data_IF_577304288283
#
_entry.id   IF_577304288283
#
_cell.length_a   1.000
_cell.length_b   1.000
_cell.length_c   1.000
_cell.angle_alpha   90.00
_cell.angle_beta   90.00
_cell.angle_gamma   90.00
#
_symmetry.space_group_name_H-M   'P 1'
#
loop_
_entity.id
_entity.type
_entity.pdbx_description
1 polymer ?
#
# COMPACT_ATOMS: atom_id res chain seq x y z
N UNK A 1 29.19 5.35 53.76
CA UNK A 1 28.76 4.16 53.06
C UNK A 1 27.53 3.89 52.35
N UNK A 2 27.42 4.81 51.31
CA UNK A 2 26.24 5.08 50.36
C UNK A 2 25.62 4.62 48.94
N UNK A 3 25.34 3.62 49.09
CA UNK A 3 25.22 2.70 48.03
C UNK A 3 24.41 3.80 46.82
N UNK A 4 24.84 3.66 45.61
CA UNK A 4 24.73 4.45 44.83
C UNK A 4 23.95 3.65 43.47
N UNK A 5 22.47 3.12 43.90
CA UNK A 5 21.52 2.54 42.78
C UNK A 5 21.68 2.73 41.64
N UNK A 6 22.74 2.09 40.63
CA UNK A 6 22.46 2.80 39.09
C UNK A 6 21.45 2.06 38.36
N UNK A 7 20.21 2.22 38.17
CA UNK A 7 19.01 2.26 37.18
C UNK A 7 19.26 2.33 36.10
N UNK A 8 19.92 1.47 35.54
CA UNK A 8 20.26 1.39 33.80
C UNK A 8 18.82 0.97 33.28
N UNK A 9 17.96 1.44 33.07
CA UNK A 9 17.00 1.90 32.09
C UNK A 9 17.48 1.24 30.78
N UNK A 10 16.93 0.38 30.30
CA UNK A 10 17.64 -0.75 29.19
C UNK A 10 15.80 0.07 28.15
N UNK A 11 15.98 0.80 27.64
CA UNK A 11 15.14 1.24 26.74
C UNK A 11 15.38 0.02 25.65
N UNK A 12 14.18 -1.22 25.84
CA UNK A 12 14.10 -1.70 24.19
C UNK A 12 13.40 -1.07 23.13
N UNK A 13 14.39 -0.83 22.06
CA UNK A 13 13.54 -0.08 21.18
C UNK A 13 12.33 -1.11 20.84
N UNK A 14 11.55 -1.13 21.16
CA UNK A 14 10.28 -2.00 20.39
C UNK A 14 10.34 -1.28 18.64
N UNK A 15 11.43 -2.41 17.97
CA UNK A 15 11.25 -1.83 16.67
C UNK A 15 10.15 -2.13 15.58
N UNK A 16 9.48 -1.63 15.04
CA UNK A 16 8.74 -0.95 13.26
C UNK A 16 7.86 -1.65 13.81
N UNK A 17 6.61 -1.25 14.92
CA UNK A 17 5.23 -1.61 14.47
C UNK A 17 4.25 -0.40 14.32
N UNK A 18 4.48 0.19 12.85
CA UNK A 18 3.45 1.25 12.46
C UNK A 18 3.90 2.45 13.20
N UNK A 19 5.32 3.01 12.69
CA UNK A 19 5.36 4.59 13.14
C UNK A 19 4.43 5.58 11.94
N UNK A 20 3.92 6.40 12.50
CA UNK A 20 3.07 7.79 11.65
C UNK A 20 4.00 7.60 10.55
N UNK A 21 3.13 7.36 9.74
CA UNK A 21 3.37 7.87 7.83
C UNK A 21 3.13 9.42 7.94
N UNK A 22 4.22 10.25 7.48
CA UNK A 22 4.15 11.36 7.54
C UNK A 22 3.28 12.10 6.59
N UNK A 23 3.72 11.01 5.30
CA UNK A 23 2.20 11.67 4.35
C UNK A 23 2.32 10.53 3.35
N UNK A 24 0.46 10.77 3.23
CA UNK A 24 0.34 9.44 2.16
C UNK A 24 -0.30 10.04 0.65
N UNK A 25 -0.16 9.65 -0.38
CA UNK A 25 -0.96 10.23 -1.58
C UNK A 25 -1.77 9.08 -1.91
N UNK A 26 -2.97 9.25 -1.82
CA UNK A 26 -4.16 8.06 -2.44
C UNK A 26 -3.90 8.07 -4.43
N UNK A 27 -3.94 7.13 -4.89
CA UNK A 27 -4.45 7.10 -6.33
C UNK A 27 -5.53 5.89 -6.79
N UNK A 28 -6.19 6.08 -7.67
CA UNK A 28 -7.39 5.33 -7.71
C UNK A 28 -7.03 3.98 -7.63
N UNK A 29 -6.22 3.04 -7.12
CA UNK A 29 -5.58 1.68 -6.94
C UNK A 29 -4.05 1.03 -6.54
N UNK A 30 -3.56 2.81 -6.25
CA UNK A 30 -2.49 2.52 -4.85
C UNK A 30 -2.34 3.34 -4.39
N UNK A 31 -1.52 3.56 -3.16
CA UNK A 31 -0.92 4.87 -2.30
C UNK A 31 0.38 4.61 -2.85
N UNK A 32 1.02 6.32 -2.66
CA UNK A 32 2.49 6.55 -2.08
C UNK A 32 2.91 6.90 -0.86
N UNK A 33 3.11 5.94 0.10
CA UNK A 33 3.92 6.48 1.61
C UNK A 33 4.98 6.79 1.19
N UNK A 34 4.94 8.18 2.07
CA UNK A 34 6.39 9.08 2.36
C UNK A 34 5.93 9.21 3.92
N UNK A 35 7.64 8.33 4.00
CA UNK A 35 7.65 8.53 5.74
C UNK A 35 9.45 8.97 6.03
N UNK A 36 10.09 9.47 7.30
CA UNK A 36 11.29 10.00 7.74
C UNK A 36 12.01 8.58 7.44
N UNK A 37 13.30 8.78 7.16
CA UNK A 37 13.97 7.75 6.96
C UNK A 37 15.01 7.19 7.75
N UNK A 38 14.10 5.61 8.40
CA UNK A 38 14.94 5.28 9.61
C UNK A 38 16.37 4.90 9.85
N UNK A 39 16.23 4.07 10.51
CA UNK A 39 17.91 3.41 10.82
C UNK A 39 17.86 2.35 9.43
N UNK A 40 19.34 2.14 9.11
CA UNK A 40 19.32 1.26 7.83
C UNK A 40 19.89 -0.03 7.91
N UNK A 41 19.82 -1.22 7.94
CA UNK A 41 18.68 -1.15 6.46
C UNK A 41 17.09 -1.05 6.56
N UNK A 42 16.54 -0.57 5.78
CA UNK A 42 14.82 -0.50 6.22
C UNK A 42 14.59 -2.01 5.98
N UNK A 43 13.89 -2.05 7.01
CA UNK A 43 12.98 -3.29 7.48
C UNK A 43 11.78 -3.82 6.94
N UNK A 44 11.41 -4.55 6.13
CA UNK A 44 10.30 -4.85 6.07
C UNK A 44 9.13 -6.43 6.19
N UNK A 45 8.08 -6.85 6.85
CA UNK A 45 7.86 -8.15 6.75
C UNK A 45 7.14 -8.55 5.30
N UNK A 46 7.16 -10.07 5.38
CA UNK A 46 6.57 -10.24 4.11
C UNK A 46 5.21 -9.66 3.91
N UNK A 47 3.87 -9.49 4.60
CA UNK A 47 2.60 -9.19 4.34
C UNK A 47 2.58 -8.11 4.52
N UNK A 48 3.60 -6.89 4.60
CA UNK A 48 3.94 -5.79 4.03
C UNK A 48 4.42 -5.32 2.48
N UNK A 49 5.32 -6.56 2.45
CA UNK A 49 6.14 -6.27 0.85
C UNK A 49 5.53 -6.85 -0.13
N UNK A 50 4.34 -8.18 -0.22
CA UNK A 50 3.44 -8.46 -1.15
C UNK A 50 2.81 -6.94 -1.34
N UNK A 51 2.47 -6.35 -0.91
CA UNK A 51 1.55 -4.86 -1.19
C UNK A 51 2.71 -3.53 -2.17
N UNK A 52 3.92 -3.46 -1.92
CA UNK A 52 5.00 -2.80 -1.74
C UNK A 52 5.81 -3.27 -3.40
N UNK A 53 5.81 -1.84 -4.04
CA UNK A 53 6.24 -2.25 -5.47
C UNK A 53 7.86 -1.94 -5.71
N UNK A 54 8.79 -2.92 -5.59
CA UNK A 54 10.07 -2.84 -5.21
C UNK A 54 10.68 -1.65 -5.77
N UNK A 55 10.37 -1.57 -6.95
CA UNK A 55 11.40 -0.26 -7.46
C UNK A 55 10.52 1.43 -7.70
N UNK A 56 9.83 0.86 -7.16
CA UNK A 56 9.13 2.07 -6.41
C UNK A 56 9.59 2.68 -5.57
N UNK A 57 10.41 2.17 -4.73
CA UNK A 57 11.21 2.39 -3.17
C UNK A 57 12.44 3.60 -3.70
N UNK A 58 12.11 5.04 -3.48
CA UNK A 58 13.27 6.03 -3.52
C UNK A 58 13.48 6.62 -2.07
N UNK A 59 14.80 7.19 -2.16
CA UNK A 59 14.83 8.13 -1.15
C UNK A 59 14.66 9.60 -1.61
N UNK A 60 14.65 10.57 -1.12
CA UNK A 60 13.82 12.02 -0.82
C UNK A 60 14.33 12.68 -0.12
N UNK A 61 15.01 13.79 -0.86
CA UNK A 61 15.90 14.71 -0.29
C UNK A 61 16.32 15.97 -1.61
N UNK A 62 16.62 16.87 -0.81
CA UNK A 62 17.12 18.46 -1.36
C UNK A 62 18.54 18.21 -1.97
N UNK A 63 19.35 17.64 -1.66
CA UNK A 63 20.59 17.33 -1.91
C UNK A 63 21.10 16.04 -1.79
N UNK A 64 20.24 14.96 -2.13
CA UNK A 64 20.20 13.33 -2.06
C UNK A 64 20.59 13.04 -3.43
N UNK A 65 21.89 12.57 -3.62
CA UNK A 65 22.40 11.45 -4.36
C UNK A 65 22.68 10.06 -4.21
N UNK A 66 21.25 9.32 -4.76
CA UNK A 66 21.78 7.87 -4.60
C UNK A 66 22.37 7.32 -5.53
N UNK A 67 23.92 6.65 -5.42
CA UNK A 67 24.36 5.49 -5.91
C UNK A 67 23.93 4.47 -6.31
N UNK A 68 23.08 3.31 -5.40
CA UNK A 68 22.44 2.38 -5.25
C UNK A 68 21.81 1.82 -4.08
N UNK A 69 20.37 1.29 -4.93
CA UNK A 69 19.35 0.46 -3.85
C UNK A 69 19.78 -0.89 -3.77
N UNK A 70 20.10 -1.86 -2.66
CA UNK A 70 19.84 -3.00 -2.69
C UNK A 70 19.00 -3.59 -1.70
N UNK A 71 17.75 -4.52 -2.39
CA UNK A 71 17.15 -5.19 -1.80
C UNK A 71 17.37 -6.50 -1.61
N UNK A 72 17.41 -7.09 -0.27
CA UNK A 72 17.97 -8.56 0.15
C UNK A 72 16.87 -8.92 0.92
N UNK A 73 16.23 -10.04 0.66
CA UNK A 73 15.26 -10.76 1.29
C UNK A 73 16.15 -11.63 1.86
N UNK A 74 15.65 -11.63 3.45
CA UNK A 74 16.48 -12.67 4.21
C UNK A 74 15.34 -14.07 5.06
N UNK A 75 15.54 -14.86 4.78
CA UNK A 75 14.90 -16.01 5.52
C UNK A 75 15.84 -17.22 5.92
N UNK A 76 14.90 -17.07 7.58
CA UNK A 76 15.49 -17.52 8.29
C UNK A 76 15.53 -19.83 7.71
N UNK A 77 16.90 -20.15 7.46
CA UNK A 77 16.67 -21.38 6.92
C UNK A 77 16.21 -22.55 7.96
N UNK A 78 15.20 -23.18 7.53
CA UNK A 78 15.13 -24.51 7.74
C UNK A 78 16.12 -25.60 8.04
N UNK A 79 17.05 -25.53 7.48
CA UNK A 79 18.08 -26.68 7.28
C UNK A 79 18.64 -27.47 8.88
N UNK A 80 18.72 -28.45 8.70
CA UNK A 80 18.94 -29.12 9.91
C UNK A 80 17.45 -29.19 10.76
N UNK A 81 16.20 -28.78 10.59
CA UNK A 81 14.97 -28.69 11.38
C UNK A 81 14.52 -30.36 11.31
N UNK A 82 14.14 -30.76 12.55
CA UNK A 82 13.13 -31.55 12.62
C UNK A 82 11.68 -31.38 11.97
N UNK A 83 11.32 -32.37 10.89
CA UNK A 83 9.88 -32.73 10.14
C UNK A 83 9.71 -33.70 10.47
N UNK A 84 8.48 -33.70 9.63
CA UNK A 84 7.25 -35.39 10.06
C UNK A 84 6.96 -35.24 8.45
N UNK A 85 7.90 -36.32 7.53
CA UNK A 85 7.12 -36.40 5.86
C UNK A 85 6.17 -38.10 6.32
N UNK A 86 5.14 -37.37 4.64
CA UNK A 86 4.67 -38.28 4.60
C UNK A 86 4.99 -39.87 3.64
N UNK A 87 5.01 -40.81 4.66
CA UNK A 87 5.90 -42.21 4.33
C UNK A 87 5.48 -42.29 2.88
N UNK A 88 6.65 -43.04 2.25
CA UNK A 88 6.88 -43.35 0.70
C UNK A 88 5.65 -44.28 0.40
N UNK A 89 5.17 -45.10 1.29
CA UNK A 89 4.69 -45.96 0.94
C UNK A 89 3.39 -45.85 1.12
N UNK A 90 2.82 -44.97 1.37
CA UNK A 90 1.62 -44.05 2.02
C UNK A 90 1.47 -42.70 1.05
N UNK A 91 2.21 -42.73 -0.40
CA UNK A 91 1.96 -41.70 -1.22
C UNK A 91 0.61 -42.05 -2.30
N UNK A 92 -0.11 -43.28 -2.07
CA UNK A 92 -1.44 -43.57 -2.43
C UNK A 92 -2.41 -42.85 -1.85
N UNK A 93 -2.40 -41.76 -1.17
CA UNK A 93 -3.71 -41.27 -0.62
C UNK A 93 -4.46 -41.38 0.40
N UNK A 94 -4.04 -42.81 0.70
CA UNK A 94 -5.04 -44.01 1.77
C UNK A 94 -4.81 -43.86 2.65
N UNK A 95 -3.32 -43.44 3.59
CA UNK A 95 -3.07 -43.39 4.59
C UNK A 95 -2.32 -42.27 5.08
N UNK A 96 -2.12 -42.22 6.02
CA UNK A 96 -1.67 -40.72 7.06
C UNK A 96 -0.33 -41.21 8.01
N UNK A 97 0.55 -42.14 7.44
CA UNK A 97 1.43 -42.68 8.19
C UNK A 97 2.23 -41.43 7.77
N UNK A 98 3.13 -40.39 8.58
CA UNK A 98 3.95 -39.59 8.46
C UNK A 98 5.28 -40.26 9.96
N UNK A 99 6.73 -39.88 9.04
CA UNK A 99 7.76 -40.56 9.52
C UNK A 99 8.79 -39.10 9.95
N UNK A 100 9.17 -39.19 10.78
CA UNK A 100 10.58 -38.45 11.67
C UNK A 100 11.82 -38.39 10.36
N UNK A 101 11.95 -36.82 9.90
CA UNK A 101 13.17 -36.76 9.55
C UNK A 101 13.94 -35.45 9.78
N UNK A 102 14.92 -35.01 9.56
CA UNK A 102 15.61 -33.35 9.21
C UNK A 102 15.40 -33.18 8.02
N UNK A 103 15.17 -32.40 7.66
CA UNK A 103 15.32 -31.30 6.18
C UNK A 103 16.57 -31.00 6.45
N UNK A 104 17.41 -31.50 5.36
CA UNK A 104 19.12 -31.16 4.63
C UNK A 104 19.04 -29.77 4.39
N UNK A 105 18.18 -29.85 3.21
CA UNK A 105 18.37 -28.82 2.28
C UNK A 105 16.74 -28.31 1.85
N UNK A 106 16.44 -27.06 2.40
CA UNK A 106 15.00 -26.37 2.24
C UNK A 106 14.72 -26.02 0.89
N UNK A 107 15.70 -25.27 -0.23
CA UNK A 107 15.83 -25.29 -1.16
C UNK A 107 15.49 -26.27 -2.39
N UNK A 108 15.85 -27.36 -1.74
CA UNK A 108 15.33 -28.74 -2.73
C UNK A 108 14.28 -29.77 -2.30
N UNK A 109 14.01 -29.34 -1.00
CA UNK A 109 13.33 -30.08 -0.26
C UNK A 109 13.41 -31.65 0.51
N UNK A 110 15.23 -31.81 0.30
CA UNK A 110 15.98 -33.12 0.67
C UNK A 110 16.21 -33.25 1.87
N UNK A 111 15.57 -34.50 2.29
CA UNK A 111 15.15 -34.48 3.91
C UNK A 111 16.41 -36.27 3.87
N UNK A 112 16.52 -36.20 5.20
CA UNK A 112 16.91 -37.33 5.78
C UNK A 112 16.12 -37.97 6.60
N UNK A 113 15.64 -39.19 6.32
CA UNK A 113 14.61 -39.68 7.18
C UNK A 113 15.47 -40.46 8.80
N UNK A 114 14.90 -40.75 9.48
CA UNK A 114 15.22 -40.93 11.05
C UNK A 114 14.76 -41.41 11.62
N UNK A 115 13.65 -42.79 10.51
CA UNK A 115 12.85 -43.48 11.18
C UNK A 115 13.48 -45.46 11.03
N UNK A 116 13.75 -45.88 12.20
CA UNK A 116 14.81 -47.11 12.46
C UNK A 116 13.66 -48.39 11.52
N UNK A 117 12.17 -47.89 11.82
CA UNK A 117 11.28 -48.41 10.94
C UNK A 117 11.65 -48.72 9.95
N UNK A 118 12.12 -48.18 8.96
CA UNK A 118 11.83 -48.12 7.54
C UNK A 118 13.01 -48.69 6.74
N UNK A 119 14.72 -48.85 7.72
CA UNK A 119 15.59 -49.24 6.56
C UNK A 119 16.62 -48.83 7.69
N UNK A 120 17.40 -50.03 7.96
CA UNK A 120 19.34 -50.00 8.18
C UNK A 120 20.13 -49.00 7.53
N UNK A 121 20.12 -48.42 6.49
CA UNK A 121 20.45 -47.70 5.71
C UNK A 121 19.95 -46.13 5.99
N UNK A 122 20.62 -45.11 5.78
CA UNK A 122 20.24 -43.58 5.74
C UNK A 122 19.50 -43.43 4.53
N UNK A 123 18.71 -43.22 4.87
CA UNK A 123 17.30 -42.89 3.72
C UNK A 123 17.37 -41.63 3.33
N UNK A 124 17.62 -41.11 1.99
CA UNK A 124 17.87 -39.43 1.27
C UNK A 124 16.87 -39.07 0.37
N UNK A 125 15.52 -38.62 1.04
CA UNK A 125 15.02 -38.60 0.40
C UNK A 125 14.51 -36.92 -0.51
N UNK A 126 14.92 -37.05 -2.16
CA UNK A 126 14.98 -35.91 -2.85
C UNK A 126 13.68 -35.24 -3.35
N UNK A 127 13.32 -34.26 -3.37
CA UNK A 127 11.99 -33.02 -4.14
C UNK A 127 11.20 -33.97 -3.55
N UNK A 128 10.90 -33.40 -1.78
CA UNK A 128 9.62 -34.35 -1.41
C UNK A 128 8.82 -32.68 -1.54
N UNK A 129 7.08 -33.61 -1.81
CA UNK A 129 6.41 -32.00 -2.21
C UNK A 129 6.15 -31.10 -0.88
N UNK A 130 6.22 -30.07 -0.82
CA UNK A 130 6.07 -29.01 0.09
C UNK A 130 4.39 -29.72 1.17
N UNK A 131 3.92 -29.73 0.43
CA UNK A 131 2.38 -30.73 1.25
C UNK A 131 2.52 -31.87 2.09
N UNK A 132 3.92 -32.09 1.93
CA UNK A 132 3.92 -33.45 2.49
C UNK A 132 4.72 -33.73 3.55
N UNK A 133 5.18 -32.64 3.89
CA UNK A 133 6.36 -32.13 4.68
C UNK A 133 5.11 -31.34 6.06
N UNK A 134 5.21 -31.86 6.80
CA UNK A 134 4.84 -30.90 8.22
C UNK A 134 5.92 -30.70 9.03
N UNK A 135 5.83 -29.48 9.10
CA UNK A 135 6.97 -28.54 10.26
C UNK A 135 6.53 -28.63 11.71
N UNK A 136 7.23 -29.04 12.92
CA UNK A 136 6.72 -28.85 14.19
C UNK A 136 6.71 -27.43 14.82
N UNK A 137 7.08 -26.67 14.09
CA UNK A 137 6.67 -24.79 14.22
C UNK A 137 6.49 -24.89 12.64
N UNK A 138 5.49 -23.23 13.10
CA UNK A 138 5.06 -22.53 11.31
C UNK A 138 6.52 -22.51 10.78
N UNK A 139 6.42 -22.14 9.74
CA UNK A 139 7.93 -21.76 9.36
C UNK A 139 8.12 -20.06 9.26
N UNK A 140 9.70 -19.82 9.30
CA UNK A 140 9.57 -18.44 8.71
C UNK A 140 9.04 -17.60 8.00
N UNK A 141 8.71 -16.80 8.18
CA UNK A 141 7.94 -15.95 6.91
C UNK A 141 9.44 -15.34 6.12
N UNK A 142 9.68 -14.68 5.35
CA UNK A 142 11.02 -13.94 4.64
C UNK A 142 10.66 -12.81 5.45
N UNK A 143 11.67 -12.19 5.65
CA UNK A 143 11.95 -10.42 5.42
C UNK A 143 12.77 -9.82 4.64
N UNK A 144 12.61 -8.57 4.08
CA UNK A 144 12.93 -7.58 3.26
C UNK A 144 13.10 -6.72 3.63
N UNK A 145 14.57 -6.51 3.32
CA UNK A 145 15.91 -5.06 3.67
C UNK A 145 16.60 -4.30 3.06
N UNK A 146 15.90 -3.50 2.68
CA UNK A 146 16.44 -2.18 2.13
C UNK A 146 17.23 -1.22 2.30
N UNK A 147 18.37 -1.26 1.61
CA UNK A 147 19.73 -0.54 2.21
C UNK A 147 19.91 0.51 0.49
N UNK A 148 20.44 1.56 1.66
CA UNK A 148 20.39 2.65 0.41
C UNK A 148 22.42 3.02 0.38
N UNK A 149 22.82 3.00 -0.91
CA UNK A 149 24.22 3.76 -0.48
C UNK A 149 23.78 5.20 -1.25
N UNK A 150 24.42 6.34 -0.65
CA UNK A 150 23.83 7.62 -1.28
C UNK A 150 24.73 9.08 -0.69
N UNK A 151 24.68 10.22 -0.82
CA UNK A 151 25.32 10.88 -0.76
C UNK A 151 24.32 12.36 -0.09
N UNK A 152 24.84 12.93 0.97
CA UNK A 152 23.75 13.67 1.62
C UNK A 152 24.51 14.78 1.74
N UNK A 153 24.25 16.18 1.81
CA UNK A 153 24.52 17.10 2.93
C UNK A 153 24.57 17.15 4.61
N UNK A 154 25.41 16.89 5.12
CA UNK A 154 25.21 17.36 6.74
C UNK A 154 24.09 18.18 6.94
N UNK A 155 23.11 17.53 7.74
CA UNK A 155 21.60 17.32 8.26
C UNK A 155 20.19 17.77 7.91
N UNK A 156 20.57 17.18 6.62
CA UNK A 156 19.46 16.79 5.38
C UNK A 156 18.53 15.89 6.25
N UNK A 157 16.99 16.10 6.08
CA UNK A 157 15.84 15.77 6.67
C UNK A 157 15.59 14.71 5.33
N UNK A 158 15.98 13.31 5.44
CA UNK A 158 15.47 12.48 4.41
C UNK A 158 14.19 11.16 4.83
N UNK A 159 13.84 11.34 3.32
CA UNK A 159 12.55 10.43 3.12
C UNK A 159 12.36 9.14 2.46
N UNK A 160 11.61 8.23 2.89
CA UNK A 160 11.61 7.09 1.92
C UNK A 160 10.08 7.38 1.43
N UNK A 161 10.20 6.97 -0.08
CA UNK A 161 8.77 7.00 -0.54
C UNK A 161 8.48 5.86 -1.35
N UNK A 162 7.68 5.10 -1.15
CA UNK A 162 7.56 3.84 -2.43
C UNK A 162 5.90 3.40 -2.19
N UNK A 163 5.39 2.91 -3.69
CA UNK A 163 4.20 2.35 -3.84
C UNK A 163 3.29 1.58 -2.95
N UNK A 164 2.53 1.48 -2.94
CA UNK A 164 1.68 0.12 -2.10
C UNK A 164 0.52 0.00 -3.08
N UNK A 165 -0.17 -1.08 -3.36
CA UNK A 165 -1.29 -1.73 -3.95
C UNK A 165 -2.29 -1.76 -2.74
N UNK A 166 -2.38 -2.13 -1.55
CA UNK A 166 -3.19 -3.05 -0.46
C UNK A 166 -4.30 -1.10 -0.33
N UNK A 167 -3.66 -0.24 -0.31
CA UNK A 167 -3.92 0.77 -0.11
C UNK A 167 -4.23 1.59 -1.32
N UNK A 168 -5.89 1.99 -1.38
CA UNK A 168 -7.08 2.32 -2.90
C UNK A 168 -7.67 3.46 -2.43
N UNK A 169 -8.41 4.31 -3.06
CA UNK A 169 -9.41 5.24 -2.94
C UNK A 169 -10.43 5.23 -4.25
N UNK A 170 -12.00 5.71 -3.84
CA UNK A 170 -12.74 5.92 -4.43
C UNK A 170 -13.52 6.74 -4.27
N UNK A 171 -14.08 7.47 -5.40
CA UNK A 171 -15.15 8.60 -4.69
C UNK A 171 -16.99 7.69 -4.95
N UNK A 172 -17.76 8.07 -4.06
CA UNK A 172 -19.29 7.36 -3.47
C UNK A 172 -19.85 8.35 -3.88
N UNK A 173 -21.18 8.58 -4.38
CA UNK A 173 -21.90 9.45 -5.00
C UNK A 173 -23.67 9.03 -4.73
N UNK A 174 -23.84 9.50 -3.66
CA UNK A 174 -25.54 8.89 -3.44
C UNK A 174 -26.23 11.24 -3.67
N UNK A 175 -27.33 10.60 -4.63
CA UNK A 175 -27.27 11.63 -5.44
C UNK A 175 -29.18 11.84 -4.40
N UNK A 176 -29.47 12.64 -3.63
CA UNK A 176 -31.03 12.91 -3.01
C UNK A 176 -31.48 13.45 -3.86
N UNK A 177 -32.96 12.97 -4.26
CA UNK A 177 -33.84 13.83 -5.02
C UNK A 177 -35.41 14.29 -3.99
N UNK A 178 -35.53 15.40 -3.90
CA UNK A 178 -36.17 15.72 -2.79
C UNK A 178 -37.69 16.72 -3.85
N UNK A 179 -38.75 16.65 -4.04
CA UNK A 179 -39.35 17.45 -4.99
C UNK A 179 -39.05 18.16 -6.07
N UNK A 180 -38.10 19.37 -5.59
CA UNK A 180 -37.43 20.05 -7.27
C UNK A 180 -36.13 20.56 -6.75
N UNK A 181 -35.53 19.69 -5.05
CA UNK A 181 -33.92 20.11 -4.82
C UNK A 181 -33.50 18.66 -5.01
N UNK A 182 -32.34 18.88 -5.66
CA UNK A 182 -31.18 17.49 -5.99
C UNK A 182 -30.26 17.97 -4.90
N UNK A 183 -30.03 16.99 -4.28
CA UNK A 183 -28.72 17.18 -3.05
C UNK A 183 -27.44 16.09 -3.59
N UNK A 184 -26.33 15.93 -4.54
CA UNK A 184 -25.09 15.78 -4.55
C UNK A 184 -24.00 15.40 -3.42
N UNK A 185 -24.58 14.21 -2.59
CA UNK A 185 -23.47 14.13 -1.73
C UNK A 185 -22.16 13.54 -2.00
N UNK A 186 -21.14 13.67 -1.37
CA UNK A 186 -20.20 12.47 -2.19
C UNK A 186 -18.77 12.73 -0.99
N UNK A 187 -18.49 11.16 -1.35
CA UNK A 187 -17.86 10.57 0.01
C UNK A 187 -16.42 9.99 -0.60
N UNK A 188 -15.39 10.39 0.06
CA UNK A 188 -14.25 9.42 -0.42
C UNK A 188 -14.22 7.94 0.49
N UNK A 189 -14.10 6.95 -0.38
CA UNK A 189 -13.86 5.64 0.41
C UNK A 189 -12.77 5.42 -0.17
N UNK A 190 -12.09 5.53 1.48
CA UNK A 190 -10.54 4.83 0.99
C UNK A 190 -10.52 3.04 1.95
N UNK A 191 -9.58 2.55 1.10
CA UNK A 191 -9.72 1.15 1.45
C UNK A 191 -8.36 0.76 2.23
N UNK A 192 -8.06 -0.01 3.18
CA UNK A 192 -6.96 -1.07 3.30
C UNK A 192 -6.99 -1.96 3.37
N UNK A 193 -6.70 -2.67 2.38
CA UNK A 193 -6.83 -4.71 1.94
C UNK A 193 -5.31 -5.01 2.81
N UNK A 194 -4.43 -4.49 3.22
CA UNK A 194 -3.24 -4.42 4.08
C UNK A 194 -3.80 -5.46 5.13
N UNK A 195 -2.50 -6.17 6.25
CA UNK A 195 -2.74 -6.92 7.34
C UNK A 195 -2.23 -6.47 8.54
N UNK A 196 -1.80 -5.04 8.57
CA UNK A 196 -1.70 -3.84 9.12
C UNK A 196 -2.33 -2.76 9.09
N UNK A 197 -2.84 -2.16 10.75
CA UNK A 197 -3.31 -0.62 10.40
C UNK A 197 -2.60 0.12 10.25
N UNK A 198 -2.91 1.65 9.50
CA UNK A 198 -1.61 2.28 9.14
C UNK A 198 -2.62 4.18 9.61
N UNK A 199 -1.24 4.54 10.63
CA UNK A 199 -1.30 5.50 10.77
C UNK A 199 -0.90 7.25 9.67
N UNK A 200 -2.18 8.06 9.30
CA UNK A 200 -1.48 9.06 8.51
C UNK A 200 -1.64 10.30 9.29
N UNK A 201 -0.76 11.08 9.01
CA UNK A 201 -0.63 12.31 9.68
C UNK A 201 -1.03 13.30 8.79
N UNK A 202 -0.69 13.22 7.19
CA UNK A 202 -1.33 14.21 6.09
C UNK A 202 -1.72 13.10 5.25
N UNK A 203 -2.41 13.45 4.68
CA UNK A 203 -2.95 12.93 3.49
C UNK A 203 -3.29 13.84 1.99
N UNK A 204 -3.30 13.47 1.20
CA UNK A 204 -3.44 13.86 -0.06
C UNK A 204 -4.44 12.90 -0.88
N UNK A 205 -5.66 13.06 -2.01
CA UNK A 205 -6.34 11.49 -2.79
C UNK A 205 -6.40 12.88 -3.76
N UNK A 206 -5.58 12.09 -4.92
CA UNK A 206 -5.35 12.64 -6.06
C UNK A 206 -6.44 11.70 -7.23
N UNK A 207 -7.37 12.53 -7.80
CA UNK A 207 -8.17 12.04 -8.71
C UNK A 207 -8.30 12.78 -10.11
N UNK A 208 -8.83 12.03 -11.38
CA UNK A 208 -9.03 12.18 -12.66
C UNK A 208 -8.27 11.54 -13.49
N UNK A 209 -7.93 11.83 -14.38
CA UNK A 209 -7.18 11.10 -16.32
C UNK A 209 -5.58 10.90 -15.74
N UNK A 210 -5.20 10.00 -14.33
CA UNK A 210 -3.73 9.60 -14.11
C UNK A 210 -3.77 8.53 -15.18
N UNK A 211 -2.72 8.96 -16.25
CA UNK A 211 -2.24 8.08 -16.83
C UNK A 211 -0.52 7.57 -16.41
N UNK A 212 -0.13 7.28 -15.39
CA UNK A 212 0.89 6.69 -15.09
C UNK A 212 1.41 5.79 -15.98
N UNK A 213 1.91 6.00 -17.05
CA UNK A 213 2.46 5.36 -18.24
C UNK A 213 3.92 5.71 -17.24
N UNK A 214 4.23 4.43 -17.19
CA UNK A 214 5.78 3.74 -16.88
C UNK A 214 6.96 5.02 -17.10
N UNK A 215 7.28 5.84 -16.45
CA UNK A 215 8.13 6.79 -16.42
C UNK A 215 9.33 6.27 -17.80
N UNK A 216 9.81 6.24 -18.99
CA UNK A 216 11.01 6.18 -19.54
C UNK A 216 11.88 7.08 -18.91
N UNK A 217 13.11 7.22 -17.97
CA UNK A 217 13.93 7.86 -17.78
C UNK A 217 14.19 8.59 -18.82
N UNK A 218 13.43 10.03 -18.68
CA UNK A 218 13.81 11.31 -19.30
C UNK A 218 15.07 11.71 -18.38
N UNK A 219 16.41 11.74 -18.70
CA UNK A 219 17.78 12.11 -18.30
C UNK A 219 17.15 13.87 -18.30
N UNK A 220 16.52 14.76 -17.45
CA UNK A 220 16.31 16.09 -16.90
C UNK A 220 17.84 16.10 -17.50
N UNK A 221 18.39 16.76 -18.22
CA UNK A 221 19.88 17.30 -18.84
C UNK A 221 19.59 19.25 -17.98
N UNK A 222 19.88 19.33 -16.75
CA UNK A 222 19.92 20.12 -16.23
C UNK A 222 21.14 21.32 -16.96
N UNK A 223 20.11 22.25 -18.14
CA UNK A 223 21.08 22.90 -18.71
C UNK A 223 20.60 24.40 -17.17
N UNK A 224 21.75 24.67 -17.14
CA UNK A 224 21.62 26.57 -16.13
C UNK A 224 21.48 27.25 -16.65
N UNK A 225 20.37 27.89 -17.11
CA UNK A 225 20.11 29.29 -17.63
C UNK A 225 19.17 29.73 -16.35
N UNK A 226 20.06 31.21 -15.74
CA UNK A 226 19.29 32.11 -15.06
C UNK A 226 18.07 32.13 -15.41
N UNK A 227 16.66 32.41 -14.84
CA UNK A 227 15.80 33.46 -14.84
C UNK A 227 14.77 33.44 -13.64
N UNK A 228 14.98 34.08 -13.11
CA UNK A 228 14.09 34.15 -11.59
C UNK A 228 12.15 34.30 -12.25
N UNK A 229 11.63 33.45 -12.39
CA UNK A 229 9.96 33.53 -12.59
C UNK A 229 9.34 32.29 -12.07
N UNK A 230 10.09 31.72 -11.42
CA UNK A 230 8.67 30.08 -10.87
C UNK A 230 8.48 30.50 -9.12
N UNK A 231 7.81 30.00 -8.58
CA UNK A 231 7.26 30.12 -6.99
C UNK A 231 7.98 29.22 -6.49
N UNK A 232 9.19 29.60 -5.40
CA UNK A 232 8.99 28.62 -4.70
C UNK A 232 8.19 27.19 -3.91
N UNK A 233 8.40 26.04 -4.60
CA UNK A 233 7.54 24.83 -3.79
C UNK A 233 8.27 24.51 -2.75
N UNK A 234 8.19 25.48 -2.12
CA UNK A 234 9.06 25.65 -0.61
C UNK A 234 7.13 24.97 -0.13
N UNK A 235 7.77 23.60 1.04
CA UNK A 235 7.36 23.18 2.18
C UNK A 235 7.11 24.19 2.62
N UNK A 236 5.42 25.00 2.79
CA UNK A 236 5.42 25.92 4.15
C UNK A 236 5.63 24.91 5.38
N UNK A 237 6.32 25.99 6.15
CA UNK A 237 6.72 25.42 7.78
C UNK A 237 5.55 26.36 8.61
N UNK A 238 4.02 25.02 8.61
CA UNK A 238 3.18 25.00 9.69
C UNK A 238 3.35 24.99 10.66
N UNK A 239 3.85 25.27 11.37
CA UNK A 239 4.09 24.86 13.01
C UNK A 239 2.07 25.27 13.26
N UNK A 240 1.01 24.58 13.27
CA UNK A 240 0.14 24.20 13.69
C UNK A 240 -0.01 23.41 14.97
N UNK A 241 -0.12 24.82 16.01
CA UNK A 241 -0.77 23.92 17.54
C UNK A 241 -1.87 22.86 16.98
N UNK A 242 -1.93 22.06 18.57
CA UNK A 242 -2.80 20.33 18.13
C UNK A 242 -4.03 21.45 19.17
N UNK A 243 -5.31 22.04 18.74
CA UNK A 243 -6.48 21.55 19.68
C UNK A 243 -6.98 20.30 19.78
N UNK A 244 -7.13 19.39 20.36
CA UNK A 244 -7.84 18.19 20.09
C UNK A 244 -9.26 18.47 20.91
N UNK A 245 -9.82 18.46 20.04
CA UNK A 245 -11.66 18.31 19.73
C UNK A 245 -11.81 16.86 18.92
N UNK A 246 -12.22 16.05 19.10
CA UNK A 246 -12.89 15.02 18.15
C UNK A 246 -13.39 15.67 16.95
N UNK A 247 -12.97 15.75 16.32
CA UNK A 247 -13.60 16.49 14.68
C UNK A 247 -13.09 15.51 13.77
N UNK A 248 -13.94 14.91 13.05
CA UNK A 248 -13.93 13.51 12.02
C UNK A 248 -12.90 14.59 10.62
N UNK A 249 -12.65 13.66 10.63
CA UNK A 249 -11.55 14.24 9.05
C UNK A 249 -12.46 14.12 8.36
N UNK A 250 -11.83 15.41 7.38
CA UNK A 250 -12.92 15.55 5.83
C UNK A 250 -11.77 15.89 4.58
N UNK A 251 -12.53 15.77 3.33
CA UNK A 251 -11.73 15.91 2.11
C UNK A 251 -12.35 17.52 1.39
N UNK A 252 -10.91 18.22 1.54
CA UNK A 252 -11.13 19.58 0.71
C UNK A 252 -10.38 19.64 -0.27
N UNK A 253 -10.83 20.67 -1.58
CA UNK A 253 -10.91 20.82 -2.60
C UNK A 253 -9.37 21.74 -2.89
N UNK A 254 -8.46 20.70 -2.78
CA UNK A 254 -6.86 21.36 -3.59
C UNK A 254 -6.63 22.04 -4.64
N UNK A 255 -5.48 21.67 -5.26
CA UNK A 255 -5.29 22.21 -6.58
C UNK A 255 -5.86 21.45 -7.89
N UNK A 256 -6.31 22.01 -9.09
CA UNK A 256 -6.58 21.58 -10.32
C UNK A 256 -5.41 21.73 -11.31
N UNK A 257 -4.78 20.90 -11.98
CA UNK A 257 -3.92 20.51 -13.32
C UNK A 257 -4.21 20.14 -14.07
N UNK A 258 -4.31 20.49 -15.18
CA UNK A 258 -4.63 19.38 -16.44
C UNK A 258 -5.13 18.28 -16.45
N UNK A 259 -6.43 18.31 -15.76
CA UNK A 259 -7.64 17.30 -15.60
C UNK A 259 -6.95 16.43 -14.46
N UNK A 260 -5.88 16.57 -13.89
CA UNK A 260 -5.81 15.97 -12.18
C UNK A 260 -6.14 16.92 -10.93
N UNK A 261 -7.20 16.33 -10.18
CA UNK A 261 -7.52 17.06 -8.86
C UNK A 261 -6.64 16.05 -7.72
N UNK A 262 -6.45 17.22 -6.92
CA UNK A 262 -5.62 17.17 -5.37
C UNK A 262 -6.59 17.30 -4.39
N UNK A 263 -7.29 16.34 -3.63
CA UNK A 263 -7.69 16.74 -2.49
C UNK A 263 -6.92 16.41 -0.98
N UNK A 264 -7.22 17.31 -0.01
CA UNK A 264 -6.27 17.47 0.88
C UNK A 264 -6.46 16.58 2.07
N UNK A 265 -6.85 15.31 2.67
CA UNK A 265 -7.32 15.44 4.04
C UNK A 265 -6.85 16.18 5.78
N UNK A 266 -8.13 16.84 5.79
CA UNK A 266 -6.85 18.02 6.83
C UNK A 266 -6.61 17.66 8.51
N UNK A 267 -6.98 16.20 8.67
CA UNK A 267 -6.72 15.84 9.86
C UNK A 267 -5.90 14.54 9.78
N UNK A 268 -4.83 14.39 10.60
CA UNK A 268 -4.41 12.87 10.57
C UNK A 268 -5.71 12.06 11.17
N UNK A 269 -5.41 10.70 10.83
CA UNK A 269 -6.22 9.56 10.77
C UNK A 269 -5.63 8.34 10.35
N UNK A 270 -6.45 7.59 11.32
CA UNK A 270 -6.33 5.80 11.02
C UNK A 270 -6.71 4.86 10.37
N UNK A 271 -6.19 4.32 9.32
CA UNK A 271 -7.13 2.87 8.82
C UNK A 271 -6.91 1.49 9.48
N UNK A 272 -7.33 1.02 9.99
CA UNK A 272 -7.59 -0.34 10.42
C UNK A 272 -7.48 -1.34 9.08
N UNK A 273 -6.59 -2.29 9.50
CA UNK A 273 -6.74 -3.53 8.54
C UNK A 273 -7.78 -4.25 8.32
N UNK A 274 -7.56 -4.60 6.64
CA UNK A 274 -8.74 -4.88 6.21
C UNK A 274 -10.39 -3.98 6.42
N UNK A 275 -10.19 -2.81 6.58
CA UNK A 275 -10.90 -2.07 6.38
C UNK A 275 -11.23 -0.77 5.20
N UNK A 276 -12.91 0.01 5.52
CA UNK A 276 -12.92 0.77 4.38
C UNK A 276 -13.48 2.25 5.40
N UNK A 277 -12.23 3.32 5.27
CA UNK A 277 -13.13 4.57 5.97
C UNK A 277 -13.59 5.56 4.24
N UNK A 278 -14.92 6.01 5.34
CA UNK A 278 -15.57 6.70 4.82
C UNK A 278 -15.79 8.86 5.15
N UNK A 279 -14.92 9.55 4.43
CA UNK A 279 -14.72 10.80 4.82
C UNK A 279 -15.50 11.55 4.02
N UNK A 280 -16.23 12.30 4.46
CA UNK A 280 -17.51 13.56 3.93
C UNK A 280 -16.23 13.98 2.57
N UNK A 281 -16.87 14.29 1.83
CA UNK A 281 -15.94 15.33 0.73
C UNK A 281 -16.81 16.31 0.17
N UNK A 282 -16.51 17.24 -0.40
CA UNK A 282 -16.86 18.63 -1.08
C UNK A 282 -18.74 18.08 -1.39
N UNK A 283 -19.36 19.00 -1.39
CA UNK A 283 -20.85 19.10 -1.44
C UNK A 283 -21.32 19.77 -3.24
N UNK A 284 -20.78 18.86 -4.11
CA UNK A 284 -21.21 19.85 -4.98
C UNK A 284 -22.68 20.43 -5.16
N UNK A 285 -23.30 21.57 -5.74
CA UNK A 285 -24.54 22.49 -6.23
C UNK A 285 -24.49 21.30 -7.25
N UNK A 286 -26.02 20.95 -7.78
CA UNK A 286 -26.61 19.81 -8.65
C UNK A 286 -27.56 20.40 -9.54
N UNK A 287 -27.95 19.83 -10.70
CA UNK A 287 -29.19 20.75 -11.31
C UNK A 287 -29.47 18.87 -12.12
N UNK A 288 -30.30 18.67 -11.75
CA UNK A 288 -31.21 17.58 -12.25
C UNK A 288 -31.78 17.38 -13.11
N UNK A 289 -31.89 17.57 -14.11
CA UNK A 289 -32.77 17.20 -15.63
C UNK A 289 -33.18 16.30 -16.17
N UNK A 290 -34.61 16.33 -16.24
CA UNK A 290 -35.50 15.22 -16.75
C UNK A 290 -35.92 14.81 -18.40
N UNK A 291 -35.42 13.93 -19.26
CA UNK A 291 -35.54 14.34 -20.61
C UNK A 291 -36.07 12.68 -20.29
N UNK A 292 -36.92 12.31 -22.26
CA UNK A 292 -36.56 11.17 -22.68
C UNK A 292 -36.30 11.11 -24.01
N UNK A 293 -35.47 10.10 -24.18
CA UNK A 293 -34.99 10.06 -25.22
C UNK A 293 -35.57 8.34 -26.02
N UNK A 294 -35.25 8.71 -27.11
CA UNK A 294 -36.16 7.98 -28.07
C UNK A 294 -35.22 7.91 -29.34
N UNK A 295 -34.28 6.64 -29.00
CA UNK A 295 -33.42 5.82 -30.38
C UNK A 295 -34.27 5.01 -31.62
N UNK A 296 -34.43 5.82 -32.47
CA UNK A 296 -35.31 5.22 -33.65
C UNK A 296 -34.33 5.29 -35.05
N UNK A 297 -33.81 3.84 -35.61
CA UNK A 297 -33.06 4.02 -36.43
C UNK A 297 -33.85 4.56 -38.09
N UNK A 298 -33.79 5.00 -39.00
CA UNK A 298 -34.00 5.74 -40.54
C UNK A 298 -34.48 4.48 -40.95
N UNK A 299 -35.66 3.38 -41.22
CA UNK A 299 -35.73 2.67 -42.16
C UNK A 299 -37.92 2.97 -42.72
N UNK A 300 -37.25 2.06 -44.04
CA UNK A 300 -38.68 2.30 -45.08
C UNK A 300 -39.62 1.79 -44.17
N UNK A 301 -39.21 0.53 -43.58
CA UNK A 301 -40.18 -0.23 -42.86
C UNK A 301 -40.97 0.61 -41.18
N UNK A 302 -42.18 0.15 -40.82
CA UNK A 302 -42.51 0.71 -39.50
C UNK A 302 -41.67 0.13 -38.49
N UNK A 303 -41.41 0.48 -37.90
CA UNK A 303 -39.96 0.15 -36.59
C UNK A 303 -40.94 0.76 -35.20
N UNK A 304 -40.92 -0.28 -33.86
CA UNK A 304 -41.26 0.24 -32.93
C UNK A 304 -40.01 0.53 -32.02
N UNK A 305 -39.70 1.88 -31.35
CA UNK A 305 -38.38 2.15 -30.56
C UNK A 305 -38.96 1.79 -29.12
N UNK A 306 -38.09 1.70 -28.16
CA UNK A 306 -38.11 1.77 -26.48
C UNK A 306 -38.51 2.88 -26.38
N UNK A 307 -38.69 3.86 -26.14
CA UNK A 307 -38.76 5.11 -25.16
C UNK A 307 -38.15 5.01 -23.41
N UNK A 308 -36.79 5.55 -23.65
CA UNK A 308 -36.31 5.42 -22.14
C UNK A 308 -36.47 6.70 -21.58
N UNK A 309 -36.39 6.79 -20.17
CA UNK A 309 -36.43 7.78 -18.86
C UNK A 309 -34.77 8.42 -18.78
N UNK A 310 -34.62 9.20 -18.96
CA UNK A 310 -32.69 9.64 -18.79
C UNK A 310 -32.90 10.81 -18.33
N UNK A 311 -31.54 10.89 -17.57
CA UNK A 311 -31.89 12.57 -16.53
C UNK A 311 -29.68 12.62 -17.16
N UNK A 312 -29.99 14.27 -17.28
CA UNK A 312 -28.53 14.95 -17.06
C UNK A 312 -28.71 15.18 -15.61
N UNK A 313 -27.49 15.35 -15.39
CA UNK A 313 -26.95 16.17 -14.06
C UNK A 313 -26.12 16.54 -14.69
N UNK A 314 -25.75 18.49 -14.02
CA UNK A 314 -24.84 19.46 -14.34
C UNK A 314 -24.14 19.56 -12.90
N UNK A 315 -23.29 19.83 -12.35
CA UNK A 315 -22.30 20.07 -11.29
C UNK A 315 -21.65 21.78 -11.41
N UNK A 316 -21.93 22.70 -10.41
CA UNK A 316 -20.99 23.36 -10.57
C UNK A 316 -19.32 22.97 -10.21
N UNK A 317 -19.01 21.79 -9.40
CA UNK A 317 -17.55 21.41 -9.56
C UNK A 317 -17.55 20.02 -10.11
N UNK A 318 -16.34 19.66 -10.41
CA UNK A 318 -15.69 18.64 -10.81
C UNK A 318 -16.08 17.52 -9.92
N UNK A 319 -17.16 16.09 -10.64
CA UNK A 319 -16.91 15.06 -10.47
C UNK A 319 -15.90 14.02 -10.82
N UNK A 320 -15.05 13.91 -9.98
CA UNK A 320 -14.38 12.40 -10.18
C UNK A 320 -14.82 11.49 -10.53
N UNK A 321 -14.33 10.86 -11.41
CA UNK A 321 -14.55 9.38 -12.48
C UNK A 321 -15.05 8.28 -11.39
N UNK A 322 -16.17 7.66 -10.30
CA UNK A 322 -16.30 6.84 -10.06
C UNK A 322 -16.22 5.93 -11.02
N UNK A 323 -15.18 4.51 -10.60
CA UNK A 323 -15.88 3.32 -11.32
C UNK A 323 -16.19 2.24 -10.84
#
# INVERSE_FOLDING_TARGET
>A
MTFLLLFILSLAADTCNGGPYSLVRFYENMAEVSQLLGPLPLEFTNDQWIYIRPDSITLLGSNVNVTSTTITEKKKSLDGTQIYVRSPSSFDGNASKFVKGILINESSNMIKIQDESISDKELFLNYVPANHILYLEEPPKPKFYVNFTYDALHDEILHVSYLRSDLNWKTRYQLNLYNDISVLITIAEIRNEGESAISIEQAEIIGGDINLKTAVPVQRSVLLSHDPLFPDFGLPNMRRSFTTTSQIATVEQGEESGGVYVFNIDKPFSIDAKTTLLLPMLRPQVTVERFSLISKYFSDSSSTSKAQRSYRITSDKFLTRGK
#
